data_IF_860765591828
#
_entry.id   IF_860765591828
#
_cell.length_a   1.000
_cell.length_b   1.000
_cell.length_c   1.000
_cell.angle_alpha   90.00
_cell.angle_beta   90.00
_cell.angle_gamma   90.00
#
_symmetry.space_group_name_H-M   'P 1'
#
loop_
_entity.id
_entity.type
_entity.pdbx_description
1 polymer ?
#
# COMPACT_ATOMS: atom_id res chain seq x y z
N UNK A 1 -1.18 18.17 -17.03
CA UNK A 1 -1.99 16.37 -17.90
C UNK A 1 -1.66 15.20 -16.77
N UNK A 2 -0.69 14.92 -15.87
CA UNK A 2 -0.45 13.66 -15.39
C UNK A 2 -1.42 14.14 -13.95
N UNK A 3 -1.50 14.88 -13.46
CA UNK A 3 -2.16 15.65 -12.63
C UNK A 3 -3.56 15.60 -12.49
N UNK A 4 -4.44 15.82 -13.61
CA UNK A 4 -5.65 15.93 -13.45
C UNK A 4 -5.83 14.07 -13.67
N UNK A 5 -5.25 13.67 -14.22
CA UNK A 5 -5.17 12.15 -14.62
C UNK A 5 -4.73 11.79 -12.98
N UNK A 6 -4.45 12.12 -12.33
CA UNK A 6 -3.94 11.29 -10.63
C UNK A 6 -4.97 11.82 -10.20
N UNK A 7 -5.91 13.67 -9.95
CA UNK A 7 -6.93 13.59 -9.30
C UNK A 7 -7.98 12.87 -9.87
N UNK A 8 -8.81 12.26 -10.93
CA UNK A 8 -9.58 11.91 -11.38
C UNK A 8 -9.29 10.62 -11.26
N UNK A 9 -8.31 9.63 -11.18
CA UNK A 9 -8.02 8.39 -10.76
C UNK A 9 -7.98 8.44 -8.90
N UNK A 10 -7.71 8.89 -8.46
CA UNK A 10 -7.85 9.39 -7.07
C UNK A 10 -9.27 9.39 -6.49
N UNK A 11 -10.62 9.75 -6.96
CA UNK A 11 -11.60 10.20 -7.21
C UNK A 11 -12.40 9.40 -6.89
N UNK A 12 -11.81 7.79 -8.32
CA UNK A 12 -12.57 7.03 -8.61
C UNK A 12 -11.51 5.70 -7.77
N UNK A 13 -10.58 5.52 -7.37
CA UNK A 13 -10.44 4.91 -5.83
C UNK A 13 -10.68 5.44 -4.68
N UNK A 14 -11.34 6.74 -4.43
CA UNK A 14 -11.97 6.68 -3.54
C UNK A 14 -13.80 5.74 -3.35
N UNK A 15 -14.75 6.48 -4.46
CA UNK A 15 -15.67 6.17 -5.07
C UNK A 15 -15.75 4.57 -4.65
N UNK A 16 -14.97 3.74 -5.47
CA UNK A 16 -14.68 2.40 -5.21
C UNK A 16 -13.52 1.81 -5.20
N UNK A 17 -13.09 1.31 -3.94
CA UNK A 17 -11.68 1.17 -3.67
C UNK A 17 -11.48 -0.54 -3.75
N UNK A 18 -12.23 -1.50 -4.16
CA UNK A 18 -12.67 -2.93 -4.62
C UNK A 18 -12.26 -2.81 -6.03
N UNK A 19 -12.04 -1.77 -6.66
CA UNK A 19 -12.22 -1.75 -8.13
C UNK A 19 -10.44 -1.78 -8.33
N UNK A 20 -10.35 -2.91 -9.17
CA UNK A 20 -8.48 -3.07 -9.59
C UNK A 20 -8.50 -1.68 -10.50
N UNK A 21 -9.00 -1.80 -11.11
CA UNK A 21 -8.52 -0.85 -12.42
C UNK A 21 -7.67 0.25 -12.31
N UNK A 22 -8.73 1.57 -11.27
CA UNK A 22 -7.67 2.80 -10.81
C UNK A 22 -6.52 2.51 -10.08
N UNK A 23 -5.80 1.44 -9.27
CA UNK A 23 -5.14 1.41 -8.66
C UNK A 23 -3.90 0.91 -9.54
N UNK A 24 -4.09 0.15 -10.74
CA UNK A 24 -3.20 0.05 -11.62
C UNK A 24 -3.27 1.13 -12.74
N UNK A 25 -3.85 1.91 -13.28
CA UNK A 25 -3.93 2.92 -13.86
C UNK A 25 -2.83 3.48 -12.84
N UNK A 26 -3.47 4.37 -12.27
CA UNK A 26 -2.46 5.10 -11.15
C UNK A 26 -0.96 4.70 -11.24
N UNK A 27 -0.34 3.24 -11.20
CA UNK A 27 1.11 3.21 -10.89
C UNK A 27 1.46 3.07 -12.41
N UNK A 28 0.62 3.19 -13.12
CA UNK A 28 0.90 3.26 -15.27
C UNK A 28 0.84 4.83 -15.25
N UNK A 29 0.70 5.88 -14.69
CA UNK A 29 0.85 7.18 -14.66
C UNK A 29 2.47 7.23 -14.89
N UNK A 30 3.06 6.86 -13.56
CA UNK A 30 4.27 6.68 -13.40
C UNK A 30 5.16 5.87 -13.75
N UNK A 31 4.95 4.87 -14.93
CA UNK A 31 5.86 4.03 -15.22
C UNK A 31 7.25 4.79 -15.65
N UNK A 32 8.04 4.36 -14.89
CA UNK A 32 9.60 4.77 -15.63
C UNK A 32 10.20 6.48 -14.53
N UNK A 33 9.18 6.62 -13.48
CA UNK A 33 9.13 7.97 -12.75
C UNK A 33 9.06 7.51 -11.04
N UNK A 34 9.84 6.28 -10.69
CA UNK A 34 9.10 6.64 -9.43
C UNK A 34 9.54 7.14 -8.04
N UNK A 35 10.72 8.45 -8.27
CA UNK A 35 10.09 9.67 -7.17
C UNK A 35 9.53 10.29 -7.75
N UNK A 36 8.42 10.50 -8.85
CA UNK A 36 7.55 11.24 -8.62
C UNK A 36 6.42 10.45 -7.85
N UNK A 37 6.36 9.34 -7.97
CA UNK A 37 5.06 8.41 -7.62
C UNK A 37 5.22 8.52 -6.12
N UNK A 38 6.00 8.05 -5.55
CA UNK A 38 6.66 8.35 -4.07
C UNK A 38 6.62 9.30 -3.25
N UNK A 39 6.98 10.34 -4.07
CA UNK A 39 6.70 12.20 -3.61
C UNK A 39 5.29 12.56 -3.30
N UNK A 40 4.08 12.16 -4.34
CA UNK A 40 3.19 12.67 -4.50
C UNK A 40 2.21 12.45 -3.56
N UNK A 41 1.58 13.90 -2.89
CA UNK A 41 1.04 13.54 -1.81
C UNK A 41 -0.37 12.80 -1.61
N UNK A 42 -1.15 13.16 -3.10
CA UNK A 42 -2.54 12.56 -3.22
C UNK A 42 -2.49 10.93 -3.04
N UNK A 43 -1.36 10.46 -3.81
CA UNK A 43 -1.02 8.80 -3.43
C UNK A 43 -1.38 8.73 -2.43
N UNK A 44 -0.61 9.15 -1.59
CA UNK A 44 -0.29 8.68 -0.06
C UNK A 44 -1.51 8.86 0.90
N UNK A 45 -2.30 9.81 0.48
CA UNK A 45 -3.13 10.24 0.88
C UNK A 45 -4.80 9.47 0.54
N UNK A 46 -4.63 9.33 -0.55
CA UNK A 46 -6.13 8.44 -1.05
C UNK A 46 -5.72 6.56 -0.36
N UNK A 47 -4.00 6.54 -0.53
CA UNK A 47 -4.00 5.33 0.54
C UNK A 47 -4.03 4.97 1.71
N UNK A 48 -3.95 6.01 2.63
CA UNK A 48 -4.09 6.14 3.84
C UNK A 48 -5.52 6.30 4.13
N UNK A 49 -6.28 7.35 3.68
CA UNK A 49 -7.65 6.96 3.26
C UNK A 49 -8.42 5.75 3.64
N UNK A 50 -8.20 4.92 2.51
CA UNK A 50 -8.74 3.72 2.44
C UNK A 50 -8.32 2.70 3.51
N UNK A 51 -7.23 2.81 4.01
CA UNK A 51 -6.59 1.94 4.72
C UNK A 51 -7.58 2.40 6.14
N UNK A 52 -7.74 3.67 6.33
CA UNK A 52 -8.61 3.85 7.84
C UNK A 52 -9.60 3.63 7.79
N UNK A 53 -10.42 3.50 6.47
CA UNK A 53 -11.63 3.40 6.55
C UNK A 53 -11.75 1.56 5.97
N UNK A 54 -10.96 0.56 5.51
CA UNK A 54 -10.81 -0.57 5.42
C UNK A 54 -9.25 -1.37 5.35
N UNK A 55 -9.03 -1.58 6.42
CA UNK A 55 -7.79 -1.56 6.83
C UNK A 55 -7.34 -3.13 6.21
N UNK A 56 -8.42 -4.43 5.60
CA UNK A 56 -7.64 -5.17 5.23
C UNK A 56 -8.03 -4.76 3.49
N UNK A 57 -7.85 -3.58 2.89
CA UNK A 57 -8.19 -3.69 1.33
C UNK A 57 -6.90 -4.22 0.56
N UNK A 58 -7.41 -4.89 0.25
CA UNK A 58 -5.47 -5.58 -0.51
C UNK A 58 -4.78 -4.69 -1.39
N UNK A 59 -5.82 -3.94 -2.40
CA UNK A 59 -5.00 -2.92 -3.30
C UNK A 59 -4.20 -1.31 -2.35
N UNK A 60 -5.31 -1.03 -1.54
CA UNK A 60 -4.38 0.15 -1.07
C UNK A 60 -3.02 -0.39 -0.11
N UNK A 61 -3.38 -2.27 0.44
CA UNK A 61 -2.33 -2.69 1.22
C UNK A 61 -0.87 -2.54 0.70
N UNK A 62 -1.35 -3.16 -1.10
CA UNK A 62 0.03 -3.43 -1.97
C UNK A 62 0.61 -2.16 -2.34
N UNK A 63 -0.64 -1.14 -2.89
CA UNK A 63 0.16 0.39 -3.03
C UNK A 63 1.28 0.83 -1.96
N UNK A 64 0.84 0.98 -0.51
CA UNK A 64 1.72 1.24 0.40
C UNK A 64 2.82 0.42 0.40
N UNK A 65 2.71 -1.23 -0.02
CA UNK A 65 4.14 -1.63 -0.07
C UNK A 65 4.92 -1.30 -1.33
N UNK A 66 4.28 -0.76 -2.25
CA UNK A 66 5.15 -0.55 -3.13
C UNK A 66 5.80 0.83 -3.00
N UNK A 67 5.31 2.03 -2.32
CA UNK A 67 5.81 2.95 -1.80
C UNK A 67 7.15 2.97 -0.97
N UNK A 68 6.25 2.12 0.18
CA UNK A 68 7.71 1.61 1.45
C UNK A 68 8.78 1.19 0.53
N UNK A 69 9.14 0.29 -0.30
CA UNK A 69 10.18 -0.47 -1.02
C UNK A 69 10.58 0.46 -2.08
N UNK A 70 9.83 1.99 -2.16
CA UNK A 70 10.91 2.81 -2.74
C UNK A 70 10.98 4.08 -2.38
N UNK A 71 11.30 3.63 -1.00
CA UNK A 71 11.58 4.96 0.13
C UNK A 71 10.74 6.13 0.82
N UNK A 72 9.37 5.61 0.41
CA UNK A 72 8.50 6.61 1.47
C UNK A 72 8.61 5.89 2.80
N UNK A 73 8.55 7.44 3.31
CA UNK A 73 8.33 7.34 4.67
C UNK A 73 6.89 7.52 5.22
N UNK A 74 6.56 6.28 5.99
CA UNK A 74 5.06 6.77 6.52
C UNK A 74 5.33 7.07 7.98
N UNK A 75 4.19 7.58 7.68
CA UNK A 75 4.00 8.80 9.05
C UNK A 75 3.08 8.15 10.04
N UNK A 76 2.90 8.06 11.49
CA UNK A 76 2.28 7.69 12.58
C UNK A 76 0.90 7.55 12.15
N UNK A 77 0.12 7.86 11.30
CA UNK A 77 -0.94 7.20 10.98
C UNK A 77 -1.16 5.78 9.91
N UNK A 78 -0.09 5.92 9.24
CA UNK A 78 -0.45 4.77 8.49
C UNK A 78 0.27 3.62 9.49
N UNK A 79 1.00 3.78 10.48
CA UNK A 79 1.30 3.05 11.63
C UNK A 79 0.28 2.37 12.63
N UNK A 80 -0.72 3.39 12.82
CA UNK A 80 -1.82 3.43 13.02
C UNK A 80 -3.08 2.47 12.63
N UNK A 81 -2.98 2.54 11.33
CA UNK A 81 -3.77 2.21 10.47
C UNK A 81 -3.41 0.25 10.06
N UNK A 82 -1.77 0.78 10.66
CA UNK A 82 -1.90 -1.36 9.81
C UNK A 82 -1.56 -2.20 11.36
N UNK A 83 -1.59 -1.37 12.60
CA UNK A 83 -1.07 -1.93 13.73
C UNK A 83 -2.86 -2.68 14.14
N UNK A 84 -3.56 -1.97 13.72
CA UNK A 84 -4.97 -2.80 14.13
C UNK A 84 -5.14 -3.62 13.41
N UNK A 85 -4.31 -4.70 12.38
CA UNK A 85 -3.98 -5.75 11.79
C UNK A 85 -3.55 -6.66 12.23
N UNK A 86 -2.81 -6.26 13.22
CA UNK A 86 -1.32 -7.58 13.73
C UNK A 86 -2.18 -8.48 14.09
N UNK A 87 -2.14 -9.23 14.54
CA UNK A 87 -2.68 -10.86 14.98
C UNK A 87 -1.81 -11.58 16.02
N UNK A 88 -2.14 -10.63 17.15
CA UNK A 88 -2.00 -10.17 18.45
C UNK A 88 -0.27 -11.43 18.64
N UNK A 89 0.11 -11.81 18.15
CA UNK A 89 1.43 -12.94 18.31
C UNK A 89 2.37 -13.09 17.48
N UNK A 90 2.89 -11.93 16.82
CA UNK A 90 4.03 -11.33 16.65
C UNK A 90 4.78 -10.85 17.49
N UNK A 91 6.07 -11.12 17.72
CA UNK A 91 6.88 -9.89 18.48
C UNK A 91 6.73 -8.75 18.05
N UNK A 92 6.33 -7.87 19.03
CA UNK A 92 6.85 -6.44 19.65
C UNK A 92 8.01 -5.88 19.18
N UNK A 93 8.97 -6.67 18.38
CA UNK A 93 10.35 -6.44 17.73
C UNK A 93 9.70 -5.52 16.68
N UNK A 94 10.71 -4.19 16.52
CA UNK A 94 10.93 -3.28 15.29
C UNK A 94 10.56 -3.82 14.06
N UNK A 95 9.51 -4.52 13.50
CA UNK A 95 9.50 -5.26 12.18
C UNK A 95 9.44 -4.19 11.54
N UNK A 96 10.19 -3.84 10.56
CA UNK A 96 9.85 -2.58 9.14
C UNK A 96 8.39 -2.95 9.08
N UNK A 97 7.56 -1.85 9.18
CA UNK A 97 6.19 -1.82 8.27
C UNK A 97 6.08 -2.36 6.96
N UNK A 98 6.84 -2.55 5.63
CA UNK A 98 7.00 -3.34 4.80
C UNK A 98 6.61 -4.66 5.10
N UNK A 99 7.29 -5.11 6.03
CA UNK A 99 7.15 -7.09 6.58
C UNK A 99 6.06 -7.10 7.56
N UNK A 100 5.62 -5.67 7.79
CA UNK A 100 4.17 -6.30 8.38
C UNK A 100 3.01 -6.31 7.27
N UNK A 101 3.06 -5.33 6.60
CA UNK A 101 2.44 -5.15 5.32
C UNK A 101 2.01 -6.44 4.16
N UNK A 102 3.31 -7.33 4.51
CA UNK A 102 3.56 -8.91 3.22
C UNK A 102 2.76 -9.69 4.34
N UNK A 103 2.85 -9.43 5.34
CA UNK A 103 2.20 -10.66 6.83
C UNK A 103 0.68 -10.48 6.72
N UNK A 104 -0.02 -9.31 6.09
CA UNK A 104 -1.30 -8.96 6.65
C UNK A 104 -1.71 -9.40 5.02
N UNK A 105 -0.44 -9.10 3.96
CA UNK A 105 -1.27 -8.89 2.79
C UNK A 105 -1.64 -10.93 2.06
N UNK A 106 -0.49 -11.72 2.97
CA UNK A 106 -0.62 -13.18 3.08
C UNK A 106 -1.78 -13.65 3.41
N UNK A 107 -2.40 -12.89 4.32
CA UNK A 107 -3.40 -13.40 5.05
C UNK A 107 -5.19 -12.91 4.22
N UNK A 108 -5.12 -11.85 3.94
CA UNK A 108 -6.14 -10.96 3.24
C UNK A 108 -6.21 -11.38 1.70
N UNK A 109 -4.93 -11.78 1.31
CA UNK A 109 -5.13 -12.43 -0.19
C UNK A 109 -4.52 -13.97 -0.37
N UNK A 110 -5.04 -14.70 0.30
CA UNK A 110 -4.57 -16.02 0.12
C UNK A 110 -4.08 -16.85 -1.51
N UNK A 111 -4.55 -15.66 -2.33
CA UNK A 111 -4.63 -16.49 -3.85
C UNK A 111 -3.35 -16.05 -4.01
N UNK A 112 -2.47 -15.09 -3.39
CA UNK A 112 -0.95 -14.93 -3.59
C UNK A 112 -0.30 -14.86 -2.55
N UNK A 113 -0.39 -15.79 -1.58
CA UNK A 113 -0.04 -15.67 -0.40
C UNK A 113 1.29 -16.07 -0.77
N UNK A 114 2.11 -16.92 -1.16
CA UNK A 114 2.92 -17.46 -2.12
C UNK A 114 4.46 -15.97 -2.42
N UNK A 115 3.36 -15.13 -3.39
CA UNK A 115 3.91 -13.59 -3.81
C UNK A 115 4.18 -12.87 -2.46
N UNK A 116 3.56 -13.02 -1.89
CA UNK A 116 3.62 -11.80 -0.77
C UNK A 116 4.73 -12.77 0.33
N UNK A 117 4.81 -14.07 0.66
CA UNK A 117 5.70 -14.33 1.43
C UNK A 117 7.32 -14.30 0.56
N UNK A 118 7.33 -14.47 -0.79
CA UNK A 118 8.69 -14.30 -1.46
C UNK A 118 9.18 -12.42 -1.31
N UNK A 119 8.05 -11.84 -1.06
CA UNK A 119 8.66 -10.00 -0.71
C UNK A 119 8.35 -9.35 -0.01
N UNK A 120 7.88 -10.39 1.03
CA UNK A 120 8.52 -10.28 2.69
C UNK A 120 10.28 -11.07 2.93
N UNK A 121 10.98 -11.95 2.17
CA UNK A 121 12.10 -12.08 1.86
C UNK A 121 13.05 -11.68 1.17
N UNK A 122 12.72 -10.98 0.52
CA UNK A 122 13.50 -10.05 -0.46
C UNK A 122 13.35 -8.53 -0.22
N UNK A 123 12.54 -8.31 0.76
CA UNK A 123 12.64 -6.87 1.35
C UNK A 123 13.86 -6.95 2.48
N UNK A 124 13.79 -7.94 3.04
CA UNK A 124 14.99 -8.43 3.98
C UNK A 124 15.93 -8.23 3.46
N UNK A 125 16.53 -9.00 2.30
CA UNK A 125 17.66 -9.32 1.16
C UNK A 125 18.27 -7.68 0.69
#
# INVERSE_FOLDING_TARGET
MRESEVSYTVEAIFNTPENESPWRYLRGLYKGDTPSFVHNPEISSVCLKVLSSNSKNTFALSLLLDLLCHGFQPTEEFKIAIQDLRTSNSDRSDLNLATTVCSVLEGVDPMRSNYWSWCKSNILA
#
